data_IF_343410546715
#
_entry.id   IF_343410546715
#
_cell.length_a   1.000
_cell.length_b   1.000
_cell.length_c   1.000
_cell.angle_alpha   90.00
_cell.angle_beta   90.00
_cell.angle_gamma   90.00
#
_symmetry.space_group_name_H-M   'P 1'
#
loop_
_entity.id
_entity.type
_entity.pdbx_description
1 polymer ?
#
# COMPACT_ATOMS: atom_id res chain seq x y z
N UNK A 1 36.30 -29.69 12.49
CA UNK A 1 35.91 -28.80 12.03
C UNK A 1 34.54 -28.09 12.41
N UNK A 2 34.06 -27.85 13.27
CA UNK A 2 32.64 -27.24 13.78
C UNK A 2 32.97 -25.25 14.01
N UNK A 3 32.46 -25.00 12.62
CA UNK A 3 32.53 -23.62 12.75
C UNK A 3 31.44 -23.17 13.67
N UNK A 4 31.91 -23.22 14.91
CA UNK A 4 31.35 -22.67 15.92
C UNK A 4 30.95 -21.37 16.32
N UNK A 5 29.98 -20.58 15.18
CA UNK A 5 30.09 -19.19 15.07
C UNK A 5 28.51 -19.32 15.68
N UNK A 6 27.58 -18.60 16.33
CA UNK A 6 26.40 -18.97 17.01
C UNK A 6 26.22 -18.23 16.16
N UNK A 7 24.52 -18.70 15.63
CA UNK A 7 23.67 -18.14 14.76
C UNK A 7 23.22 -16.47 15.39
N UNK A 8 23.60 -15.77 14.40
CA UNK A 8 23.57 -14.08 14.86
C UNK A 8 21.78 -14.10 14.87
N UNK A 9 20.98 -13.81 15.96
CA UNK A 9 20.00 -13.96 16.62
C UNK A 9 19.70 -12.71 17.30
N UNK A 10 20.01 -11.73 16.48
CA UNK A 10 19.16 -10.10 17.54
C UNK A 10 17.84 -10.37 17.41
N UNK A 11 17.54 -9.66 18.72
CA UNK A 11 16.01 -9.84 19.32
C UNK A 11 15.47 -11.06 19.34
N UNK A 12 16.28 -12.25 19.48
CA UNK A 12 15.39 -13.63 19.20
C UNK A 12 14.79 -14.06 17.55
N UNK A 13 15.84 -13.05 16.85
CA UNK A 13 15.18 -13.29 15.16
C UNK A 13 16.17 -14.39 15.18
N UNK A 14 15.71 -15.19 14.03
CA UNK A 14 16.76 -15.86 12.84
C UNK A 14 16.83 -14.92 11.62
N UNK A 15 18.27 -14.38 11.21
CA UNK A 15 18.76 -13.21 10.44
C UNK A 15 18.86 -14.52 9.38
N UNK A 16 18.58 -14.77 8.02
CA UNK A 16 18.96 -15.38 7.16
C UNK A 16 20.10 -14.66 6.12
N UNK A 17 21.58 -15.63 6.01
CA UNK A 17 22.36 -15.16 5.30
C UNK A 17 22.48 -15.60 3.60
N UNK A 18 22.47 -14.77 2.40
CA UNK A 18 21.98 -15.55 1.02
C UNK A 18 23.52 -15.78 1.24
N UNK A 19 23.63 -16.77 -0.10
CA UNK A 19 24.57 -16.97 -0.97
C UNK A 19 25.63 -16.16 -0.80
N UNK A 20 25.12 -14.71 -1.27
CA UNK A 20 26.61 -13.69 -1.47
C UNK A 20 27.32 -13.46 -0.26
N UNK A 21 26.70 -13.86 1.18
CA UNK A 21 27.03 -13.16 2.60
C UNK A 21 26.39 -12.27 2.69
N UNK A 22 25.35 -11.85 2.15
CA UNK A 22 24.55 -10.35 2.57
C UNK A 22 23.13 -10.86 3.46
N UNK A 23 23.07 -10.15 4.64
CA UNK A 23 21.45 -10.48 5.88
C UNK A 23 20.38 -9.72 4.72
N UNK A 24 20.03 -11.19 4.82
CA UNK A 24 18.78 -10.62 4.40
C UNK A 24 17.12 -10.81 5.68
N UNK A 25 16.91 -9.44 5.99
CA UNK A 25 16.46 -8.70 6.93
C UNK A 25 14.58 -8.80 6.72
N UNK A 26 13.93 -10.10 7.78
CA UNK A 26 12.96 -10.65 7.85
C UNK A 26 11.43 -9.47 7.84
N UNK A 27 10.35 -9.17 7.24
CA UNK A 27 9.30 -8.39 7.21
C UNK A 27 9.27 -8.56 8.41
N UNK A 28 8.88 -9.01 9.56
CA UNK A 28 8.76 -9.03 10.84
C UNK A 28 9.82 -8.44 11.60
N UNK A 29 10.80 -8.52 11.33
CA UNK A 29 11.96 -8.02 12.60
C UNK A 29 12.09 -6.63 12.07
N UNK A 30 11.82 -6.19 10.51
CA UNK A 30 11.97 -4.50 10.44
C UNK A 30 10.68 -3.90 10.97
N UNK A 31 9.60 -4.30 10.93
CA UNK A 31 8.01 -4.09 11.99
C UNK A 31 8.44 -3.77 13.45
N UNK A 32 8.98 -5.01 14.21
CA UNK A 32 9.62 -5.27 15.45
C UNK A 32 10.30 -4.34 15.47
N UNK A 33 11.17 -3.75 15.03
CA UNK A 33 12.29 -2.71 15.21
C UNK A 33 12.01 -1.39 15.54
N UNK A 34 10.52 -1.19 14.23
CA UNK A 34 10.64 0.38 14.24
C UNK A 34 8.79 0.39 14.57
N UNK A 35 8.31 -0.39 15.11
CA UNK A 35 7.23 -0.65 17.07
C UNK A 35 7.83 0.11 17.60
N UNK A 36 9.19 -0.72 18.12
CA UNK A 36 10.15 -0.52 19.45
C UNK A 36 10.81 0.54 19.55
N UNK A 37 11.13 1.11 18.08
CA UNK A 37 11.52 2.54 17.82
C UNK A 37 10.80 3.43 18.31
N UNK A 38 9.43 3.36 17.38
CA UNK A 38 8.39 4.10 17.77
C UNK A 38 7.79 4.53 18.99
N UNK A 39 7.73 3.48 19.72
CA UNK A 39 7.14 3.30 21.08
C UNK A 39 8.57 4.13 22.32
N UNK A 40 9.40 4.38 21.47
CA UNK A 40 10.70 4.54 22.69
C UNK A 40 11.44 3.73 23.34
N UNK A 41 10.74 2.16 23.72
CA UNK A 41 11.32 1.21 24.30
C UNK A 41 12.69 0.82 23.61
N UNK A 42 13.03 0.99 22.63
CA UNK A 42 14.41 0.76 21.70
C UNK A 42 15.25 1.94 20.73
N UNK A 43 16.43 2.85 21.50
CA UNK A 43 17.23 3.22 20.80
C UNK A 43 17.75 2.71 19.54
N UNK A 44 17.89 3.67 18.77
CA UNK A 44 18.78 3.45 17.55
C UNK A 44 19.92 3.08 17.62
N UNK A 45 21.00 3.75 19.09
CA UNK A 45 22.40 3.20 19.02
C UNK A 45 22.10 1.40 19.77
N UNK A 46 21.06 1.38 20.38
CA UNK A 46 20.98 -0.26 20.77
C UNK A 46 20.65 -1.11 19.73
N UNK A 47 19.97 -1.06 19.02
CA UNK A 47 19.42 -1.68 17.33
C UNK A 47 20.53 -1.71 16.61
N UNK A 48 21.61 -0.40 16.98
CA UNK A 48 23.13 -0.77 15.84
C UNK A 48 23.64 -1.55 16.53
N UNK A 49 23.57 -1.65 18.11
CA UNK A 49 24.84 -2.79 18.94
C UNK A 49 24.49 -3.78 18.88
N UNK A 50 23.33 -4.60 19.15
CA UNK A 50 22.40 -5.36 19.75
C UNK A 50 22.22 -6.08 17.74
N UNK A 51 21.95 -5.14 17.09
CA UNK A 51 20.96 -6.00 15.85
C UNK A 51 22.38 -5.89 14.63
N UNK A 52 23.51 -5.52 15.24
CA UNK A 52 24.48 -4.95 14.04
C UNK A 52 23.73 -4.76 12.73
N UNK A 53 23.14 -3.67 12.98
CA UNK A 53 22.61 -2.96 11.75
C UNK A 53 23.01 -0.99 11.75
N UNK A 54 23.43 -0.90 10.45
CA UNK A 54 23.71 0.39 9.56
C UNK A 54 22.83 1.39 10.08
N UNK A 55 22.86 2.60 10.59
CA UNK A 55 21.68 3.85 11.31
C UNK A 55 21.55 3.81 10.13
N UNK A 56 21.92 3.97 8.75
CA UNK A 56 21.47 4.31 7.18
C UNK A 56 20.29 2.97 6.88
N UNK A 57 20.41 1.95 7.42
CA UNK A 57 19.32 0.97 7.22
C UNK A 57 18.01 0.97 7.88
N UNK A 58 18.32 1.39 9.54
CA UNK A 58 17.05 1.72 10.29
C UNK A 58 16.16 3.01 9.53
N UNK A 59 16.91 3.97 9.48
CA UNK A 59 16.31 5.07 8.67
C UNK A 59 16.12 5.15 7.43
N UNK A 60 16.39 3.99 6.54
CA UNK A 60 15.66 3.58 5.10
C UNK A 60 13.98 2.86 5.64
N UNK A 61 14.27 1.86 6.43
CA UNK A 61 13.26 1.16 7.04
C UNK A 61 12.08 2.67 8.06
N UNK A 62 12.16 3.05 8.67
CA UNK A 62 11.21 4.17 8.76
C UNK A 62 10.81 4.89 7.98
N UNK A 63 11.87 5.53 6.87
CA UNK A 63 11.07 6.27 5.75
C UNK A 63 10.30 5.57 5.00
N UNK A 64 10.47 3.65 4.84
CA UNK A 64 9.70 3.35 3.88
C UNK A 64 8.16 2.91 4.55
N UNK A 65 8.45 2.96 6.03
CA UNK A 65 6.97 2.92 6.55
C UNK A 65 6.00 3.31 5.97
N UNK A 66 5.90 4.55 5.74
CA UNK A 66 4.81 5.79 4.88
C UNK A 66 4.08 5.43 3.65
N UNK A 67 5.55 4.34 3.01
CA UNK A 67 5.22 3.66 1.51
C UNK A 67 4.75 2.01 1.54
N UNK A 68 5.24 1.82 2.57
CA UNK A 68 4.52 -0.25 2.33
C UNK A 68 3.34 0.24 3.67
N UNK A 69 3.08 1.51 4.38
CA UNK A 69 1.34 1.77 4.92
C UNK A 69 0.16 1.81 3.94
N UNK A 70 1.21 2.08 2.73
CA UNK A 70 -0.03 2.39 1.78
C UNK A 70 -0.43 1.19 0.93
N UNK A 71 0.69 0.28 0.89
CA UNK A 71 0.69 -1.03 0.15
C UNK A 71 -0.56 -2.08 1.45
N UNK A 72 0.02 -2.26 2.41
CA UNK A 72 -0.33 -2.96 3.50
C UNK A 72 -2.16 -2.23 4.63
N UNK A 73 -2.69 -1.37 3.80
CA UNK A 73 -3.78 -0.86 4.28
C UNK A 73 -4.65 -1.78 4.32
N UNK A 74 -5.77 -2.33 5.13
CA UNK A 74 -6.92 -3.11 4.90
C UNK A 74 -7.05 -2.42 3.78
N UNK A 75 -8.03 -3.05 2.58
CA UNK A 75 -8.97 -2.49 1.61
C UNK A 75 -9.93 -1.26 2.33
N UNK A 76 -9.55 -0.47 1.85
CA UNK A 76 -10.12 0.76 3.20
C UNK A 76 -11.79 0.41 2.19
N UNK A 77 -13.31 0.47 2.51
CA UNK A 77 -13.98 0.62 1.82
C UNK A 77 -14.86 1.80 1.41
N UNK A 78 -14.00 2.81 1.97
CA UNK A 78 -14.17 4.17 1.44
C UNK A 78 -13.48 4.58 0.57
N UNK A 79 -13.47 4.76 -0.59
CA UNK A 79 -12.74 6.00 -1.80
C UNK A 79 -12.68 7.10 -1.37
N UNK A 80 -11.62 7.89 -1.11
CA UNK A 80 -11.92 9.16 -0.98
C UNK A 80 -11.99 9.82 -2.66
N UNK A 81 -13.21 10.44 -2.87
CA UNK A 81 -13.29 11.48 -3.70
C UNK A 81 -12.97 12.90 -3.50
N UNK A 82 -11.81 13.27 -4.31
CA UNK A 82 -10.98 14.63 -4.28
C UNK A 82 -12.00 15.13 -5.69
N UNK A 83 -12.72 16.03 -5.02
CA UNK A 83 -13.25 17.42 -6.34
C UNK A 83 -12.38 18.35 -5.87
N UNK A 84 -11.44 18.11 -7.45
CA UNK A 84 -10.77 19.46 -7.94
C UNK A 84 -11.87 20.92 -8.60
N UNK A 85 -12.09 21.49 -7.43
CA UNK A 85 -13.19 22.74 -8.01
C UNK A 85 -11.76 23.62 -8.87
N UNK A 86 -12.29 23.10 -10.35
CA UNK A 86 -11.44 23.96 -11.50
C UNK A 86 -11.29 25.53 -10.99
N UNK A 87 -10.49 25.81 -10.77
CA UNK A 87 -10.25 28.09 -10.98
C UNK A 87 -10.82 28.39 -12.18
N UNK A 88 -11.70 29.20 -11.88
CA UNK A 88 -12.71 29.80 -13.41
C UNK A 88 -11.47 30.89 -13.87
N UNK A 89 -11.31 30.24 -15.05
CA UNK A 89 -11.08 31.67 -15.80
C UNK A 89 -9.86 31.33 -16.92
N UNK A 90 -10.42 30.49 -18.42
CA UNK A 90 -9.84 31.52 -19.17
C UNK A 90 -10.21 30.84 -21.17
N UNK A 91 -11.23 31.32 -21.70
CA UNK A 91 -11.15 30.80 -23.30
C UNK A 91 -11.39 29.61 -23.76
N UNK A 92 -12.72 29.87 -24.21
CA UNK A 92 -13.34 28.86 -25.60
C UNK A 92 -12.92 29.47 -26.69
N UNK A 93 -13.07 28.28 -27.97
CA UNK A 93 -14.46 28.50 -28.37
C UNK A 93 -15.32 27.04 -28.98
N UNK A 94 -16.56 26.94 -28.66
CA UNK A 94 -17.50 26.39 -29.48
C UNK A 94 -17.60 25.24 -29.95
N UNK A 95 -18.75 24.09 -29.55
CA UNK A 95 -19.06 22.61 -29.82
C UNK A 95 -20.21 22.20 -29.20
N UNK A 96 -20.84 22.86 -29.59
CA UNK A 96 -22.44 22.30 -29.66
C UNK A 96 -23.07 21.75 -27.89
N UNK A 97 -24.07 21.53 -27.67
CA UNK A 97 -25.10 22.48 -26.12
C UNK A 97 -25.72 21.17 -25.31
N UNK A 98 -26.10 21.03 -24.18
CA UNK A 98 -26.52 20.67 -23.43
C UNK A 98 -27.44 19.71 -23.71
N UNK A 99 -27.46 18.18 -23.37
CA UNK A 99 -28.95 17.71 -23.08
C UNK A 99 -28.29 16.98 -21.57
N UNK A 100 -29.12 17.10 -20.67
CA UNK A 100 -28.82 16.39 -19.70
C UNK A 100 -28.18 15.92 -18.60
N UNK A 101 -27.78 16.49 -17.14
CA UNK A 101 -28.09 15.71 -16.21
C UNK A 101 -27.94 14.26 -16.51
N UNK A 102 -26.86 13.40 -16.64
CA UNK A 102 -26.82 12.19 -16.98
C UNK A 102 -26.38 11.74 -15.78
N UNK A 103 -27.08 11.74 -14.73
CA UNK A 103 -26.76 11.07 -14.05
C UNK A 103 -26.57 9.56 -14.31
N UNK A 104 -25.23 9.12 -14.38
CA UNK A 104 -24.91 7.92 -14.89
C UNK A 104 -24.25 7.27 -13.77
N UNK A 105 -24.05 5.52 -13.83
CA UNK A 105 -23.44 5.19 -12.57
C UNK A 105 -22.11 4.41 -13.83
N UNK A 106 -21.29 4.83 -13.13
CA UNK A 106 -19.62 3.99 -13.49
C UNK A 106 -18.97 2.98 -12.56
N UNK A 107 -18.96 2.11 -13.62
CA UNK A 107 -18.35 1.25 -12.89
C UNK A 107 -17.36 0.26 -13.68
N UNK A 108 -16.02 0.47 -12.70
CA UNK A 108 -15.08 0.53 -13.25
C UNK A 108 -14.19 -1.49 -12.97
N UNK A 109 -13.87 -2.27 -13.43
CA UNK A 109 -13.36 -3.41 -13.65
C UNK A 109 -12.05 -3.50 -14.05
N UNK A 110 -10.86 -4.62 -13.83
CA UNK A 110 -10.04 -4.67 -14.19
C UNK A 110 -9.66 -4.63 -15.20
N UNK A 111 -10.55 -5.33 -16.35
CA UNK A 111 -10.27 -5.21 -17.87
C UNK A 111 -11.50 -4.48 -18.71
N UNK A 112 -12.25 -3.73 -17.57
CA UNK A 112 -13.64 -3.35 -18.53
C UNK A 112 -14.25 -2.34 -17.72
N UNK A 113 -15.04 -1.35 -18.55
CA UNK A 113 -15.54 -0.06 -18.41
C UNK A 113 -16.87 0.06 -18.45
N UNK A 114 -17.65 -0.02 -17.67
CA UNK A 114 -19.62 -0.16 -18.19
C UNK A 114 -20.09 1.53 -17.56
N UNK A 115 -20.69 1.91 -18.21
CA UNK A 115 -21.68 3.19 -18.07
C UNK A 115 -23.09 2.54 -18.16
N UNK A 116 -23.72 2.80 -17.02
CA UNK A 116 -25.35 2.71 -16.53
C UNK A 116 -25.95 3.96 -16.45
N UNK A 117 -27.42 3.28 -16.92
CA UNK A 117 -28.62 4.67 -15.98
C UNK A 117 -28.51 4.52 -14.75
N UNK A 118 -28.92 5.90 -14.24
CA UNK A 118 -29.41 6.27 -13.18
C UNK A 118 -30.22 5.35 -12.29
N UNK A 119 -31.58 5.01 -13.03
CA UNK A 119 -32.51 4.16 -13.20
C UNK A 119 -32.33 2.67 -13.00
N UNK A 120 -31.02 2.09 -13.28
CA UNK A 120 -30.63 1.08 -12.96
C UNK A 120 -30.60 0.23 -11.94
N UNK A 121 -31.12 -1.03 -11.40
CA UNK A 121 -31.87 -1.63 -10.60
C UNK A 121 -30.93 -2.43 -9.68
N UNK A 122 -30.72 -1.57 -8.33
CA UNK A 122 -29.18 -1.85 -7.74
C UNK A 122 -28.79 -3.59 -7.04
N UNK A 123 -30.10 -4.57 -7.38
CA UNK A 123 -30.21 -5.65 -7.16
C UNK A 123 -28.93 -6.80 -8.18
N UNK A 124 -29.26 -5.99 -9.54
CA UNK A 124 -28.57 -6.03 -11.06
C UNK A 124 -27.27 -5.53 -10.80
N UNK A 125 -26.95 -4.56 -10.05
CA UNK A 125 -25.58 -3.68 -9.67
C UNK A 125 -25.10 -4.73 -8.89
N UNK A 126 -25.34 -5.48 -7.95
CA UNK A 126 -24.16 -5.98 -6.95
C UNK A 126 -23.44 -7.53 -8.07
N UNK A 127 -24.98 -7.89 -8.77
CA UNK A 127 -24.73 -9.11 -9.77
C UNK A 127 -23.51 -9.20 -10.59
N UNK A 128 -23.48 -7.79 -11.69
CA UNK A 128 -22.75 -7.02 -12.28
C UNK A 128 -21.46 -6.87 -12.12
N UNK A 129 -21.15 -6.00 -10.51
CA UNK A 129 -19.70 -5.93 -9.80
C UNK A 129 -19.19 -7.23 -9.30
N UNK A 130 -20.22 -8.10 -8.70
CA UNK A 130 -19.46 -9.39 -8.64
C UNK A 130 -18.55 -10.28 -9.62
N UNK A 131 -19.52 -10.17 -10.96
CA UNK A 131 -19.30 -10.72 -12.20
C UNK A 131 -18.07 -10.12 -13.00
N UNK A 132 -17.92 -9.32 -12.52
CA UNK A 132 -16.44 -8.14 -13.21
C UNK A 132 -15.35 -8.49 -12.23
N UNK A 133 -15.97 -8.86 -10.79
CA UNK A 133 -14.40 -9.12 -10.09
C UNK A 133 -14.23 -10.64 -9.86
N UNK A 134 -14.77 -10.99 -10.71
CA UNK A 134 -14.50 -12.77 -10.68
C UNK A 134 -13.63 -12.88 -11.41
N UNK A 135 -11.94 -13.45 -10.93
CA UNK A 135 -11.00 -13.47 -12.08
C UNK A 135 -11.48 -14.49 -12.79
N UNK A 136 -11.55 -14.00 -14.24
CA UNK A 136 -12.07 -15.10 -14.94
C UNK A 136 -10.25 -16.05 -15.52
N UNK A 137 -10.78 -17.57 -14.95
CA UNK A 137 -9.75 -18.75 -15.27
C UNK A 137 -9.15 -18.46 -16.85
#
# INVERSE_FOLDING_TARGET
MIDDNPPFQPFGFTIPISSTGRRIWPPGFKKFIIEKLDAGELTVQQIEQEGQIARSLIYKWQAKRGADDAAERPINPFAQVCIEDAPIGSAAPAGLPSSADIRCIHVHGAVSNLVLPTDYPIENLIQLVRAMESPTC
#
